data_IF_773730528775
#
_entry.id   IF_773730528775
#
_cell.length_a   1.000
_cell.length_b   1.000
_cell.length_c   1.000
_cell.angle_alpha   90.00
_cell.angle_beta   90.00
_cell.angle_gamma   90.00
#
_symmetry.space_group_name_H-M   'P 1'
#
loop_
_entity.id
_entity.type
_entity.pdbx_description
1 polymer ?
#
# COMPACT_ATOMS: atom_id res chain seq x y z
N UNK A 1 22.53 39.91 -1.89
CA UNK A 1 21.65 38.92 -1.11
C UNK A 1 21.11 37.46 -1.64
N UNK A 2 22.20 36.43 -1.69
CA UNK A 2 21.21 35.05 -2.28
C UNK A 2 22.05 34.30 -1.89
N UNK A 3 21.27 33.16 -0.93
CA UNK A 3 21.59 32.09 -0.13
C UNK A 3 20.34 31.88 0.74
N UNK A 4 19.66 31.01 0.50
CA UNK A 4 18.58 29.85 1.33
C UNK A 4 18.01 29.05 0.57
N UNK A 5 18.61 28.17 0.05
CA UNK A 5 18.15 26.51 -0.78
C UNK A 5 18.77 25.82 -0.49
N UNK A 6 18.89 25.09 0.47
CA UNK A 6 19.32 23.93 1.36
C UNK A 6 18.91 23.44 2.52
N UNK A 7 17.73 23.22 2.28
CA UNK A 7 16.93 22.17 3.47
C UNK A 7 15.66 21.41 2.91
N UNK A 8 15.85 20.03 2.57
CA UNK A 8 14.70 19.59 1.75
C UNK A 8 15.07 17.87 1.85
N UNK A 9 16.61 17.88 2.13
CA UNK A 9 17.02 16.38 1.14
C UNK A 9 17.50 15.43 3.09
N UNK A 10 17.16 16.09 3.69
CA UNK A 10 17.44 14.69 5.32
C UNK A 10 16.14 14.06 5.85
N UNK A 11 15.04 14.99 5.53
CA UNK A 11 13.66 14.49 6.09
C UNK A 11 13.35 12.72 5.11
N UNK A 12 13.91 11.98 3.93
CA UNK A 12 13.78 11.21 3.28
C UNK A 12 14.15 10.18 3.80
N UNK A 13 15.81 10.27 4.50
CA UNK A 13 16.25 9.56 4.50
C UNK A 13 16.68 9.08 5.93
N UNK A 14 15.78 9.89 7.41
CA UNK A 14 15.61 9.31 8.13
C UNK A 14 14.12 8.61 8.73
N UNK A 15 13.16 8.69 7.36
CA UNK A 15 12.65 7.81 7.31
C UNK A 15 12.59 6.08 7.02
N UNK A 16 14.21 6.46 6.88
CA UNK A 16 13.99 5.09 6.28
C UNK A 16 15.16 4.24 7.49
N UNK A 17 15.81 5.19 8.24
CA UNK A 17 17.02 4.86 9.52
C UNK A 17 15.99 4.38 10.71
N UNK A 18 14.75 4.51 10.93
CA UNK A 18 13.99 4.86 12.38
C UNK A 18 13.64 3.48 12.63
N UNK A 19 13.48 2.55 11.87
CA UNK A 19 12.65 0.97 11.78
C UNK A 19 13.90 0.16 12.50
N UNK A 20 15.45 0.18 12.49
CA UNK A 20 16.48 -0.73 12.14
C UNK A 20 16.73 -1.45 13.45
N UNK A 21 15.94 -1.23 14.25
CA UNK A 21 16.27 -2.05 15.76
C UNK A 21 15.42 -3.03 15.85
N UNK A 22 14.34 -3.43 15.38
CA UNK A 22 13.68 -4.22 15.66
C UNK A 22 13.39 -6.04 14.63
N UNK A 23 14.34 -5.89 13.77
CA UNK A 23 13.75 -7.21 12.85
C UNK A 23 14.85 -8.04 12.79
N UNK A 24 15.93 -7.87 13.31
CA UNK A 24 16.64 -9.22 13.31
C UNK A 24 17.18 -9.70 14.54
N UNK A 25 16.00 -10.04 15.89
CA UNK A 25 15.73 -10.89 16.53
C UNK A 25 14.90 -12.19 16.34
N UNK A 26 15.18 -13.01 15.81
CA UNK A 26 14.30 -14.32 15.87
C UNK A 26 14.71 -15.14 17.33
N UNK A 27 13.06 -14.50 17.71
CA UNK A 27 12.96 -15.41 18.94
C UNK A 27 11.50 -15.79 18.97
N UNK A 28 11.67 -17.29 19.52
CA UNK A 28 10.47 -17.78 19.20
C UNK A 28 9.30 -17.90 20.23
N UNK A 29 9.05 -16.27 19.62
CA UNK A 29 8.21 -15.55 20.51
C UNK A 29 6.43 -15.72 20.33
N UNK A 30 5.67 -16.76 21.16
CA UNK A 30 4.25 -16.48 20.83
C UNK A 30 3.81 -15.54 20.64
N UNK A 31 2.77 -15.55 19.25
CA UNK A 31 2.35 -14.09 18.55
C UNK A 31 1.47 -13.72 19.52
N UNK A 32 1.66 -12.21 19.74
CA UNK A 32 0.49 -11.61 20.56
C UNK A 32 -0.34 -11.88 20.12
N UNK A 33 -1.82 -11.84 20.81
CA UNK A 33 -3.18 -11.91 20.96
C UNK A 33 -3.91 -11.41 19.79
N UNK A 34 -3.05 -9.93 19.36
CA UNK A 34 -3.59 -9.28 18.25
C UNK A 34 -2.73 -9.62 17.00
N UNK A 35 -1.84 -10.57 16.83
CA UNK A 35 -1.44 -11.27 15.44
C UNK A 35 -1.84 -12.73 15.39
N UNK A 36 -2.72 -13.25 16.40
CA UNK A 36 -3.10 -13.86 16.44
C UNK A 36 -4.95 -14.10 15.92
N UNK A 37 -5.31 -12.73 16.37
CA UNK A 37 -6.81 -12.27 15.68
C UNK A 37 -6.59 -12.13 14.49
N UNK A 38 -5.52 -11.77 13.58
CA UNK A 38 -5.37 -10.81 12.34
C UNK A 38 -4.93 -12.36 11.53
N UNK A 39 -4.72 -13.73 11.96
CA UNK A 39 -4.91 -14.67 10.93
C UNK A 39 -5.96 -15.44 11.20
N UNK A 40 -6.84 -15.20 11.27
CA UNK A 40 -8.37 -15.64 11.95
C UNK A 40 -9.09 -15.12 11.00
N UNK A 41 -9.62 -16.32 9.45
CA UNK A 41 -10.78 -15.83 8.60
C UNK A 41 -11.73 -15.36 9.19
N UNK A 42 -12.55 -15.70 10.37
CA UNK A 42 -13.80 -14.74 11.18
C UNK A 42 -13.14 -13.44 11.99
N UNK A 43 -12.32 -13.08 11.78
CA UNK A 43 -11.96 -11.49 12.55
C UNK A 43 -12.06 -11.05 11.12
N UNK A 44 -11.30 -11.33 9.49
CA UNK A 44 -11.47 -10.88 8.66
C UNK A 44 -12.97 -10.31 7.98
N UNK A 45 -13.75 -11.53 8.24
CA UNK A 45 -15.25 -11.59 7.84
C UNK A 45 -16.44 -10.29 8.85
N UNK A 46 -15.77 -10.30 9.79
CA UNK A 46 -16.54 -9.69 10.84
C UNK A 46 -15.93 -7.99 10.32
N UNK A 47 -14.63 -7.72 10.28
CA UNK A 47 -14.22 -6.18 9.72
C UNK A 47 -14.14 -5.92 8.27
N UNK A 48 -14.97 -6.73 7.44
CA UNK A 48 -15.38 -6.75 6.35
C UNK A 48 -17.15 -6.46 6.60
N UNK A 49 -16.97 -7.04 6.87
CA UNK A 49 -19.29 -6.87 7.36
C UNK A 49 -19.09 -5.64 8.22
N UNK A 50 -18.05 -4.71 8.76
CA UNK A 50 -18.16 -3.57 9.86
C UNK A 50 -18.28 -2.02 8.94
N UNK A 51 -17.15 -2.94 7.67
CA UNK A 51 -16.39 -2.16 7.15
C UNK A 51 -17.89 -1.28 5.94
N UNK A 52 -18.58 -2.20 5.49
CA UNK A 52 -19.84 -2.24 4.77
C UNK A 52 -20.63 -1.64 5.45
N UNK A 53 -20.64 -1.72 6.60
CA UNK A 53 -22.04 -0.67 7.45
C UNK A 53 -21.28 0.70 7.54
N UNK A 54 -20.01 0.82 7.88
CA UNK A 54 -19.50 2.55 7.46
C UNK A 54 -19.66 2.87 5.86
N UNK A 55 -19.16 2.16 4.88
CA UNK A 55 -19.56 2.56 3.67
C UNK A 55 -21.42 3.13 3.61
N UNK A 56 -22.28 1.98 3.75
CA UNK A 56 -23.24 3.26 4.14
C UNK A 56 -23.75 3.82 5.04
N UNK A 57 -23.16 4.13 6.60
CA UNK A 57 -22.96 5.26 7.12
C UNK A 57 -22.61 6.28 6.51
N UNK A 58 -21.63 6.51 5.30
CA UNK A 58 -20.62 7.54 4.84
C UNK A 58 -21.70 7.80 4.07
N UNK A 59 -22.17 7.33 3.08
CA UNK A 59 -23.51 7.20 2.01
C UNK A 59 -24.39 7.87 2.55
N UNK A 60 -24.89 7.54 3.86
CA UNK A 60 -26.15 8.50 4.25
C UNK A 60 -25.84 9.94 5.28
N UNK A 61 -24.44 9.90 5.61
CA UNK A 61 -23.70 11.00 6.33
C UNK A 61 -24.14 10.59 7.87
N UNK A 62 -24.74 9.58 8.46
CA UNK A 62 -25.06 9.23 9.51
C UNK A 62 -23.93 8.83 10.12
N UNK A 63 -22.41 9.88 10.41
CA UNK A 63 -21.66 9.55 11.11
C UNK A 63 -20.60 10.79 11.81
N UNK A 64 -19.62 10.15 12.51
CA UNK A 64 -18.77 11.43 13.37
C UNK A 64 -17.75 10.96 12.60
N UNK A 65 -16.82 12.61 12.16
CA UNK A 65 -15.77 12.63 11.40
C UNK A 65 -14.45 11.66 12.18
N UNK A 66 -14.31 12.19 13.60
CA UNK A 66 -13.44 11.88 14.31
C UNK A 66 -13.48 9.91 14.31
N UNK A 67 -14.30 9.00 14.22
CA UNK A 67 -14.36 8.17 14.50
C UNK A 67 -14.44 7.12 13.22
N UNK A 68 -14.61 7.50 12.15
CA UNK A 68 -14.42 7.18 10.52
C UNK A 68 -12.87 7.40 10.08
N UNK A 69 -12.70 8.22 10.77
CA UNK A 69 -11.03 8.68 10.56
C UNK A 69 -10.13 8.16 11.36
N UNK A 70 -10.63 7.51 12.74
CA UNK A 70 -9.88 6.70 13.00
C UNK A 70 -9.88 5.26 12.70
N UNK A 71 -11.06 4.86 12.36
CA UNK A 71 -11.52 3.87 11.78
C UNK A 71 -10.86 3.21 10.59
N UNK A 72 -10.74 4.38 9.98
CA UNK A 72 -9.65 3.85 8.29
C UNK A 72 -8.32 4.24 8.73
N UNK A 73 -7.63 4.47 9.60
CA UNK A 73 -6.24 4.79 10.15
C UNK A 73 -6.02 3.32 10.75
N UNK A 74 -6.55 2.63 11.67
CA UNK A 74 -6.39 2.02 11.96
C UNK A 74 -6.17 0.71 10.66
N UNK A 75 -7.16 0.27 9.83
CA UNK A 75 -7.71 -0.42 8.97
C UNK A 75 -6.22 -0.55 8.02
N UNK A 76 -5.68 0.50 7.66
CA UNK A 76 -4.38 0.84 6.70
C UNK A 76 -3.40 0.29 7.65
N UNK A 77 -2.82 0.87 8.63
CA UNK A 77 -2.14 0.56 9.65
C UNK A 77 -2.25 -1.11 9.74
N UNK A 78 -3.98 -1.98 10.01
CA UNK A 78 -3.23 -3.11 10.08
C UNK A 78 -2.71 -4.25 8.40
N UNK A 79 -3.38 -3.18 7.52
CA UNK A 79 -3.07 -3.48 6.40
C UNK A 79 -1.64 -3.86 5.86
N UNK A 80 -0.66 -2.76 6.53
CA UNK A 80 0.10 -2.46 6.15
C UNK A 80 1.26 -3.05 6.94
N UNK A 81 0.78 -3.40 8.11
CA UNK A 81 1.71 -4.56 8.88
C UNK A 81 1.26 -6.16 8.73
N UNK A 82 0.35 -6.09 7.74
CA UNK A 82 -0.01 -7.80 7.63
C UNK A 82 1.37 -8.20 6.01
N UNK A 83 0.72 -6.83 5.23
CA UNK A 83 1.73 -7.41 3.99
C UNK A 83 2.98 -6.89 4.18
N UNK A 84 3.73 -5.95 4.84
CA UNK A 84 4.95 -5.41 5.14
C UNK A 84 5.66 -6.52 6.28
N UNK A 85 4.82 -7.56 6.48
CA UNK A 85 5.55 -8.67 7.39
C UNK A 85 6.26 -9.52 6.93
N UNK A 86 6.17 -9.98 5.00
CA UNK A 86 6.52 -10.97 4.71
C UNK A 86 6.12 -12.42 5.17
N UNK A 87 5.11 -12.61 5.35
CA UNK A 87 4.79 -13.95 5.41
C UNK A 87 4.07 -14.34 4.81
N UNK A 88 3.31 -15.68 4.31
CA UNK A 88 2.14 -15.93 3.31
C UNK A 88 0.61 -16.13 4.59
N UNK A 89 0.41 -16.13 3.85
CA UNK A 89 -1.62 -16.76 4.45
C UNK A 89 -2.53 -17.61 3.69
N UNK A 90 -2.99 -18.45 4.95
CA UNK A 90 -3.83 -19.35 4.09
C UNK A 90 -5.03 -18.74 2.47
N UNK A 91 -4.78 -19.64 1.86
CA UNK A 91 -5.75 -19.06 0.78
C UNK A 91 -7.03 -18.58 0.91
N UNK A 92 -8.11 -19.43 1.56
CA UNK A 92 -9.14 -18.50 2.21
C UNK A 92 -9.00 -17.65 3.11
N UNK A 93 -8.27 -17.07 3.57
CA UNK A 93 -7.88 -15.96 4.46
C UNK A 93 -7.60 -14.76 3.45
N UNK A 94 -6.73 -15.39 2.72
CA UNK A 94 -6.47 -14.19 1.44
C UNK A 94 -7.55 -13.72 0.61
N UNK A 95 -8.62 -14.63 0.56
CA UNK A 95 -9.84 -14.20 -0.23
C UNK A 95 -10.03 -12.96 0.16
N UNK A 96 -10.79 -13.37 1.44
CA UNK A 96 -11.38 -11.99 2.63
C UNK A 96 -11.07 -10.79 2.55
N UNK A 97 -9.54 -10.81 2.83
CA UNK A 97 -8.87 -9.70 2.90
C UNK A 97 -9.01 -8.78 1.53
N UNK A 98 -8.91 -9.47 -0.08
CA UNK A 98 -9.00 -8.97 -1.11
C UNK A 98 -10.53 -7.79 -1.81
N UNK A 99 -11.35 -8.48 -0.68
CA UNK A 99 -12.93 -8.24 -0.65
C UNK A 99 -12.81 -6.61 0.17
N UNK A 100 -12.40 -7.05 1.46
CA UNK A 100 -11.81 -5.66 2.40
C UNK A 100 -11.03 -4.97 1.91
N UNK A 101 -9.84 -5.21 1.07
CA UNK A 101 -8.86 -3.98 0.72
C UNK A 101 -10.17 -2.98 -0.30
N UNK A 102 -10.79 -3.77 -1.45
CA UNK A 102 -11.58 -2.70 -2.12
C UNK A 102 -12.47 -2.20 -1.39
N UNK A 103 -13.04 -2.38 -0.67
CA UNK A 103 -14.26 -1.66 0.44
C UNK A 103 -13.06 -0.60 1.14
N UNK A 104 -12.00 -1.16 1.43
CA UNK A 104 -10.92 -0.15 2.41
C UNK A 104 -10.41 1.06 1.16
N UNK A 105 -10.35 0.98 0.50
CA UNK A 105 -10.10 1.85 -1.07
C UNK A 105 -11.33 2.58 -0.68
N UNK A 106 -12.31 2.36 -1.36
CA UNK A 106 -13.55 2.54 -1.49
C UNK A 106 -13.94 4.01 -0.30
N UNK A 107 -14.03 3.27 0.46
CA UNK A 107 -14.11 4.30 1.71
C UNK A 107 -13.11 5.64 2.25
N UNK A 108 -12.08 5.21 1.87
CA UNK A 108 -10.63 6.04 1.87
C UNK A 108 -11.04 7.12 0.50
N UNK A 109 -11.16 6.97 -0.69
CA UNK A 109 -11.48 7.71 -1.50
C UNK A 109 -13.16 8.47 -1.32
N UNK A 110 -14.15 8.29 -0.48
CA UNK A 110 -15.15 8.68 -0.33
C UNK A 110 -14.51 10.22 0.63
N UNK A 111 -13.62 9.28 1.72
CA UNK A 111 -13.26 10.68 2.64
C UNK A 111 -12.58 11.56 1.77
N UNK A 112 -12.03 11.37 1.18
CA UNK A 112 -10.84 11.95 0.19
C UNK A 112 -11.65 13.23 -0.12
N UNK A 113 -12.66 12.81 -1.09
CA UNK A 113 -13.75 13.03 -1.83
C UNK A 113 -14.22 14.36 -0.99
N UNK A 114 -14.50 14.31 0.41
CA UNK A 114 -15.01 14.88 1.14
C UNK A 114 -14.25 15.93 2.25
N UNK A 115 -12.95 15.70 1.72
CA UNK A 115 -12.28 16.93 1.87
C UNK A 115 -11.35 17.49 3.08
N UNK A 116 -11.44 15.50 3.58
CA UNK A 116 -10.74 14.79 4.95
C UNK A 116 -9.00 14.54 4.29
N UNK A 117 -8.03 15.63 4.61
CA UNK A 117 -6.84 15.72 4.53
C UNK A 117 -5.74 14.24 5.20
N UNK A 118 -6.28 14.22 6.72
CA UNK A 118 -6.23 13.12 7.09
C UNK A 118 -5.84 11.82 6.80
N UNK A 119 -6.16 11.21 5.77
CA UNK A 119 -6.64 10.04 5.35
C UNK A 119 -5.70 10.23 4.04
N UNK A 120 -5.59 11.77 3.31
CA UNK A 120 -5.20 11.50 1.81
C UNK A 120 -3.75 10.58 1.47
N UNK A 121 -2.65 10.52 2.37
CA UNK A 121 -1.63 9.50 2.23
C UNK A 121 -1.64 8.17 2.15
N UNK A 122 -2.80 7.42 3.24
CA UNK A 122 -2.72 6.38 3.46
C UNK A 122 -2.52 5.58 2.51
N UNK A 123 -2.69 5.52 1.24
CA UNK A 123 -2.56 4.40 0.20
C UNK A 123 -1.28 4.70 -0.52
N UNK A 124 -0.63 5.91 -0.45
CA UNK A 124 0.75 6.13 -0.65
C UNK A 124 2.11 5.55 0.03
N UNK A 125 1.69 5.66 1.23
CA UNK A 125 2.00 5.02 3.00
C UNK A 125 2.04 3.55 2.54
N UNK A 126 0.68 3.14 2.24
CA UNK A 126 1.07 1.50 2.04
C UNK A 126 2.04 0.82 1.43
N UNK A 127 1.44 1.70 0.06
CA UNK A 127 2.61 1.05 -1.35
C UNK A 127 4.21 1.56 -0.63
N UNK A 128 4.45 2.75 -0.31
CA UNK A 128 6.07 2.56 -0.03
C UNK A 128 6.05 1.80 0.94
N UNK A 129 5.69 1.50 2.06
CA UNK A 129 6.15 0.27 3.32
C UNK A 129 6.15 -1.23 2.85
N UNK A 130 5.01 -1.29 1.73
CA UNK A 130 4.52 -2.93 1.68
C UNK A 130 5.80 -3.01 0.58
N UNK A 131 5.77 -2.50 -0.37
CA UNK A 131 6.72 -2.54 -1.93
C UNK A 131 8.33 -2.41 -1.00
N UNK A 132 8.66 -1.44 -0.46
CA UNK A 132 9.78 -0.70 0.00
C UNK A 132 10.54 -1.93 1.33
N UNK A 133 9.84 -2.70 1.33
CA UNK A 133 10.26 -3.74 2.39
C UNK A 133 10.33 -5.39 1.84
N UNK A 134 10.12 -5.29 0.34
CA UNK A 134 10.39 -6.54 -0.23
C UNK A 134 11.60 -5.55 -1.57
N UNK A 135 12.11 -5.20 -1.51
CA UNK A 135 12.88 -4.26 -2.11
C UNK A 135 14.19 -4.56 -1.28
N UNK A 136 14.25 -4.16 -0.09
CA UNK A 136 15.03 -4.77 1.20
C UNK A 136 15.63 -6.04 0.74
N UNK A 137 14.89 -7.14 0.45
CA UNK A 137 14.73 -8.15 1.02
C UNK A 137 14.40 -9.26 -0.45
N UNK A 138 15.74 -9.45 -1.51
CA UNK A 138 15.45 -9.76 -2.73
C UNK A 138 15.07 -11.19 -2.35
N UNK A 139 15.18 -11.90 -1.50
CA UNK A 139 14.84 -13.24 -1.08
C UNK A 139 13.81 -13.38 -1.27
N UNK A 140 13.08 -12.89 -0.42
CA UNK A 140 10.99 -12.67 -0.96
C UNK A 140 10.48 -12.09 -1.46
N UNK A 141 11.00 -11.63 -2.40
CA UNK A 141 10.84 -10.97 -4.22
C UNK A 141 10.94 -11.69 -5.24
N UNK A 142 10.36 -12.73 -5.17
CA UNK A 142 10.36 -13.64 -6.34
C UNK A 142 9.33 -14.24 -6.38
N UNK A 143 8.55 -15.41 -7.59
CA UNK A 143 7.22 -15.54 -7.96
C UNK A 143 7.68 -17.22 -6.65
N UNK A 144 8.45 -17.94 -6.44
CA UNK A 144 8.60 -18.66 -5.43
C UNK A 144 7.59 -18.06 -4.16
N UNK A 145 8.17 -17.01 -3.62
CA UNK A 145 7.75 -17.13 -2.48
C UNK A 145 6.19 -16.51 -2.54
N UNK A 146 4.98 -17.26 -1.73
CA UNK A 146 4.18 -16.85 -1.90
C UNK A 146 3.28 -16.30 -1.18
N UNK A 147 4.28 -15.25 -0.18
CA UNK A 147 4.05 -14.10 0.65
C UNK A 147 4.02 -12.43 -0.28
N UNK A 148 5.30 -12.58 -1.30
CA UNK A 148 5.19 -11.74 -2.56
C UNK A 148 4.64 -11.84 -3.56
N UNK A 149 3.56 -13.16 -4.18
CA UNK A 149 3.07 -13.50 -4.87
C UNK A 149 1.10 -12.62 -4.34
N UNK A 150 1.17 -12.88 -2.74
CA UNK A 150 -0.17 -12.52 -2.17
C UNK A 150 -0.25 -10.81 -2.24
N UNK A 151 1.17 -10.09 -1.84
CA UNK A 151 1.28 -8.97 -1.77
C UNK A 151 1.50 -8.16 -2.57
N UNK A 152 1.61 -8.82 -3.34
CA UNK A 152 1.58 -7.69 -5.14
C UNK A 152 0.41 -8.27 -5.82
N UNK A 153 -0.61 -8.93 -5.63
CA UNK A 153 -2.05 -8.73 -5.80
C UNK A 153 -2.26 -7.80 -5.21
N UNK A 154 -2.42 -7.72 -3.86
CA UNK A 154 -3.02 -6.60 -3.04
C UNK A 154 -2.36 -5.11 -3.56
N UNK A 155 -1.14 -4.91 -4.10
CA UNK A 155 -1.12 -3.55 -4.56
C UNK A 155 -1.27 -3.23 -5.68
N UNK A 156 -1.52 -4.47 -6.49
CA UNK A 156 -2.38 -4.20 -7.99
C UNK A 156 -3.55 -3.59 -7.61
N UNK A 157 -4.69 -4.73 -6.63
CA UNK A 157 -5.80 -4.16 -5.86
C UNK A 157 -5.89 -2.45 -5.73
N UNK A 158 -4.88 -2.05 -5.18
CA UNK A 158 -4.82 -0.87 -4.67
C UNK A 158 -4.27 0.22 -5.92
N UNK A 159 -3.40 -0.23 -6.73
CA UNK A 159 -3.15 0.53 -7.91
C UNK A 159 -4.25 0.52 -8.60
N UNK A 160 -5.15 -0.03 -8.95
CA UNK A 160 -6.32 -0.11 -9.90
C UNK A 160 -7.62 0.10 -9.33
N UNK A 161 -8.06 0.01 -8.23
CA UNK A 161 -9.40 0.40 -7.68
C UNK A 161 -9.42 1.52 -7.71
N UNK A 162 -9.02 2.41 -7.29
CA UNK A 162 -9.20 3.82 -7.55
C UNK A 162 -9.82 4.69 -8.42
N UNK A 163 -10.59 5.57 -8.01
CA UNK A 163 -11.78 6.10 -9.00
C UNK A 163 -10.94 7.50 -9.51
N UNK A 164 -10.45 8.32 -8.29
CA UNK A 164 -9.92 9.92 -8.49
C UNK A 164 -8.65 9.78 -9.36
N UNK A 165 -8.58 10.24 -9.82
CA UNK A 165 -7.81 11.22 -10.58
C UNK A 165 -6.00 11.34 -9.62
N UNK A 166 -6.20 12.25 -8.95
CA UNK A 166 -5.56 12.97 -7.89
C UNK A 166 -4.90 11.64 -7.34
N UNK A 167 -5.59 11.00 -6.57
CA UNK A 167 -5.68 9.51 -5.86
C UNK A 167 -4.45 8.88 -7.25
N UNK A 168 -4.81 8.71 -7.76
CA UNK A 168 -3.73 7.50 -9.25
C UNK A 168 -2.89 8.14 -9.39
N UNK A 169 -3.08 9.44 -9.33
CA UNK A 169 -1.13 10.49 -9.98
C UNK A 169 -0.43 10.25 -8.50
N UNK A 170 -0.78 10.48 -7.36
CA UNK A 170 -0.35 10.51 -6.43
C UNK A 170 0.23 8.84 -6.05
N UNK A 171 -0.42 7.89 -6.29
CA UNK A 171 0.13 6.79 -6.41
C UNK A 171 0.63 6.39 -7.12
N UNK A 172 0.86 6.62 -8.65
CA UNK A 172 1.86 6.67 -9.79
C UNK A 172 3.32 7.69 -9.55
N UNK A 173 3.06 8.66 -8.59
CA UNK A 173 4.69 9.09 -7.84
C UNK A 173 5.30 8.40 -7.07
N UNK A 174 4.42 7.66 -6.51
CA UNK A 174 4.98 7.18 -5.10
C UNK A 174 5.80 5.89 -5.83
N UNK A 175 5.15 5.09 -6.78
CA UNK A 175 5.87 4.07 -7.16
C UNK A 175 7.00 4.55 -8.21
N UNK A 176 6.92 5.62 -8.81
CA UNK A 176 7.69 6.27 -9.74
C UNK A 176 9.32 6.95 -8.75
N UNK A 177 8.97 7.63 -7.42
CA UNK A 177 9.96 7.39 -6.42
C UNK A 177 10.83 6.53 -5.69
N UNK A 178 9.70 5.42 -5.84
CA UNK A 178 10.42 4.07 -4.79
C UNK A 178 11.56 3.73 -6.04
N UNK A 179 10.78 3.63 -7.47
CA UNK A 179 11.63 2.93 -8.84
C UNK A 179 13.27 3.97 -8.44
N UNK A 180 13.27 5.28 -8.69
CA UNK A 180 14.22 6.48 -8.65
C UNK A 180 15.25 5.91 -7.53
N UNK A 181 14.54 5.60 -6.49
CA UNK A 181 15.07 5.47 -5.39
C UNK A 181 16.35 4.07 -5.25
N UNK A 182 15.66 2.82 -5.44
CA UNK A 182 15.82 1.83 -5.63
C UNK A 182 17.26 1.54 -6.73
N UNK A 183 16.76 2.23 -8.05
CA UNK A 183 17.64 2.44 -8.90
C UNK A 183 18.83 2.94 -8.72
N UNK A 184 19.09 4.32 -8.00
CA UNK A 184 19.89 5.02 -7.39
C UNK A 184 20.98 4.00 -6.30
N UNK A 185 20.52 3.54 -5.38
CA UNK A 185 21.03 2.42 -4.59
C UNK A 185 21.69 1.26 -5.12
N UNK A 186 21.06 0.84 -6.14
CA UNK A 186 21.54 -0.30 -7.17
C UNK A 186 22.95 -0.02 -7.68
N UNK A 187 22.65 1.30 -8.32
CA UNK A 187 23.78 1.85 -9.10
C UNK A 187 25.18 2.46 -8.46
N UNK A 188 24.87 2.49 -6.99
CA UNK A 188 26.24 2.97 -6.08
C UNK A 188 27.08 2.05 -5.81
N UNK A 189 26.63 0.77 -5.36
CA UNK A 189 27.45 -0.70 -5.64
C UNK A 189 27.54 -1.81 -6.47
N UNK A 190 28.26 -1.64 -7.74
CA UNK A 190 28.45 -2.55 -8.89
C UNK A 190 29.08 -3.43 -8.69
N UNK A 191 29.71 -3.64 -7.82
CA UNK A 191 30.58 -5.43 -7.77
C UNK A 191 29.34 -6.34 -6.57
N UNK A 192 28.38 -5.92 -5.98
CA UNK A 192 27.62 -6.71 -5.33
C UNK A 192 26.09 -6.68 -6.33
N UNK A 193 26.04 -6.42 -7.40
CA UNK A 193 24.67 -5.94 -8.04
C UNK A 193 24.51 -7.09 -8.33
N UNK A 194 22.81 -7.52 -7.91
CA UNK A 194 22.26 -8.76 -8.43
C UNK A 194 21.45 -8.05 -9.15
N UNK A 195 21.56 -8.28 -10.76
CA UNK A 195 21.17 -7.55 -11.92
C UNK A 195 20.18 -8.45 -11.95
N UNK A 196 19.76 -9.68 -12.15
CA UNK A 196 18.51 -10.45 -12.01
C UNK A 196 17.56 -9.81 -11.34
N UNK A 197 17.87 -9.47 -9.88
CA UNK A 197 16.94 -9.17 -9.17
C UNK A 197 16.29 -7.71 -9.17
N UNK A 198 17.27 -6.90 -9.86
CA UNK A 198 17.20 -4.94 -10.51
C UNK A 198 16.03 -5.72 -11.35
N UNK A 199 16.86 -6.41 -12.31
CA UNK A 199 15.45 -6.41 -13.71
C UNK A 199 13.75 -6.66 -12.97
N UNK A 200 14.27 -7.80 -12.07
CA UNK A 200 12.74 -8.33 -11.68
C UNK A 200 12.34 -6.76 -11.24
N UNK A 201 12.79 -6.13 -10.23
CA UNK A 201 12.11 -5.67 -9.31
C UNK A 201 11.83 -4.29 -10.08
N UNK A 202 12.27 -3.50 -10.78
CA UNK A 202 11.95 -2.65 -11.91
C UNK A 202 11.01 -2.90 -12.86
N UNK A 203 10.62 -4.55 -13.20
CA UNK A 203 9.50 -4.86 -13.88
C UNK A 203 8.33 -5.07 -13.00
N UNK A 204 8.54 -5.45 -11.81
CA UNK A 204 7.37 -5.13 -10.94
C UNK A 204 6.82 -3.66 -10.53
N UNK A 205 8.05 -2.92 -10.52
CA UNK A 205 7.50 -1.37 -10.47
C UNK A 205 6.73 -0.89 -11.81
N UNK A 206 7.28 -1.33 -13.05
CA UNK A 206 6.37 -1.13 -14.25
C UNK A 206 5.56 -1.39 -14.61
N UNK A 207 5.11 -2.99 -13.67
CA UNK A 207 3.89 -3.43 -14.15
C UNK A 207 2.79 -2.23 -13.01
N UNK A 208 3.32 -2.27 -11.80
CA UNK A 208 1.76 -1.13 -11.12
C UNK A 208 1.68 0.11 -11.59
N UNK A 209 3.03 0.87 -12.15
CA UNK A 209 2.55 1.72 -12.73
C UNK A 209 1.93 1.91 -13.83
N UNK A 210 1.99 0.66 -15.12
CA UNK A 210 1.17 0.66 -15.88
C UNK A 210 -0.43 0.66 -15.70
N UNK A 211 -0.48 -0.53 -14.29
CA UNK A 211 -1.85 -0.04 -14.09
C UNK A 211 -2.60 0.55 -13.38
N UNK A 212 -2.06 1.09 -12.96
CA UNK A 212 -2.15 3.15 -12.41
C UNK A 212 -2.49 4.02 -13.83
N UNK A 213 -1.50 3.79 -14.62
CA UNK A 213 -1.67 4.86 -15.84
C UNK A 213 -3.53 4.09 -16.86
N UNK A 214 -3.10 2.99 -17.38
CA UNK A 214 -4.67 1.95 -17.81
C UNK A 214 -6.06 2.65 -16.86
N UNK A 215 -6.11 2.53 -15.76
CA UNK A 215 -7.49 2.94 -15.07
C UNK A 215 -7.19 4.36 -14.95
N UNK A 216 -5.82 5.29 -15.20
CA UNK A 216 -6.56 7.15 -15.36
C UNK A 216 -7.08 6.96 -16.94
N UNK A 217 -6.91 5.97 -17.88
CA UNK A 217 -7.05 6.20 -18.92
C UNK A 217 -8.46 5.83 -19.20
N UNK A 218 -9.00 4.87 -18.15
CA UNK A 218 -10.33 4.36 -18.38
C UNK A 218 -11.17 5.35 -17.93
N UNK A 219 -11.27 5.70 -16.92
CA UNK A 219 -12.02 7.01 -15.88
C UNK A 219 -11.84 7.98 -17.06
N UNK A 220 -10.87 8.83 -17.94
CA UNK A 220 -10.82 9.79 -18.97
C UNK A 220 -11.67 9.10 -19.89
N UNK A 221 -11.42 8.03 -20.30
CA UNK A 221 -12.14 7.29 -21.53
C UNK A 221 -13.91 7.44 -21.23
N UNK A 222 -13.93 6.87 -19.82
CA UNK A 222 -15.72 6.93 -19.35
C UNK A 222 -16.44 8.47 -19.59
N UNK A 223 -15.24 9.26 -18.77
CA UNK A 223 -15.87 11.05 -18.76
C UNK A 223 -16.22 11.29 -20.09
N UNK A 224 -15.28 10.63 -21.02
CA UNK A 224 -15.24 11.67 -22.58
C UNK A 224 -16.30 10.99 -23.04
N UNK A 225 -16.68 9.73 -23.16
CA UNK A 225 -17.54 8.96 -23.88
C UNK A 225 -18.84 8.77 -23.12
N UNK A 226 -19.34 9.45 -21.59
CA UNK A 226 -20.58 9.90 -21.30
C UNK A 226 -21.22 8.10 -20.65
N UNK A 227 -19.96 7.18 -20.52
CA UNK A 227 -20.66 5.85 -20.00
C UNK A 227 -20.85 6.46 -18.53
N UNK A 228 -21.83 6.75 -18.07
CA UNK A 228 -22.42 6.73 -16.76
C UNK A 228 -21.90 5.31 -15.80
N UNK A 229 -21.85 5.21 -14.85
CA UNK A 229 -21.23 4.47 -13.88
C UNK A 229 -22.66 3.00 -13.67
#
# INVERSE_FOLDING_TARGET
MAHRHLFQSETLLDALNIVDEEADQQTDATPSAELRSLRSKDYWEQEYALQSQWIGKVITRSFSRPAIVAYVLECWKTLTKIYSSLRSRPVGLQSVIYQYLVNAVKLLEFLIHRGYSEVRTLMNEFINKVLGSYLRKPKHMCELCPAWVQSREVLRIVCETPTCVDVLFGLWATVGNLNSAYLKTVTADVASRDLSFAAYAMDQMSDFMNRINQRMQQIQRKKSFGLLF
#
